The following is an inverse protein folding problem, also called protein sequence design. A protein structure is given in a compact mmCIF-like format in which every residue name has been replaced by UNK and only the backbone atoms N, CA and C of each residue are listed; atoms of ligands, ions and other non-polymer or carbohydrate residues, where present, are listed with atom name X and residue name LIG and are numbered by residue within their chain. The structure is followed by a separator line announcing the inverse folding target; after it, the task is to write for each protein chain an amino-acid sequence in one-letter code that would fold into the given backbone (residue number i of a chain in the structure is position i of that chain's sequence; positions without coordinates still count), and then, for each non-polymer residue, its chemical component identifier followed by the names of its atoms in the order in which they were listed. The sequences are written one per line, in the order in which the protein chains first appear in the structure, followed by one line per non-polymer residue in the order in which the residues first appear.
data_IF_281099268018
#
_entry.id   IF_281099268018
#
_cell.length_a   1.000
_cell.length_b   1.000
_cell.length_c   1.000
_cell.angle_alpha   90.00
_cell.angle_beta   90.00
_cell.angle_gamma   90.00
#
_symmetry.space_group_name_H-M   'P 1'
#
loop_
_entity.id
_entity.type
_entity.pdbx_description
1 polymer ?
#
# COMPACT_ATOMS: atom_id res chain seq x y z
N UNK A 1 67.23 -65.41 9.99
CA UNK A 1 66.42 -64.16 10.03
C UNK A 1 65.73 -63.08 9.04
N UNK A 2 64.53 -62.30 9.18
CA UNK A 2 64.05 -61.91 8.72
C UNK A 2 63.98 -61.33 7.47
N UNK A 3 63.03 -60.75 6.79
CA UNK A 3 62.67 -59.89 5.79
C UNK A 3 62.84 -58.33 5.50
N UNK A 4 63.02 -58.21 4.74
CA UNK A 4 62.16 -56.82 4.22
C UNK A 4 62.79 -56.22 2.97
N UNK A 5 61.79 -56.66 2.01
CA UNK A 5 61.52 -55.57 0.67
C UNK A 5 61.60 -53.86 1.08
N UNK A 6 62.32 -53.29 0.70
CA UNK A 6 62.19 -51.68 0.88
C UNK A 6 62.21 -51.16 -0.46
N UNK A 7 61.07 -50.41 -0.92
CA UNK A 7 60.79 -49.93 -2.30
C UNK A 7 61.31 -48.39 -1.77
N UNK A 8 62.18 -47.43 -3.13
CA UNK A 8 61.99 -46.12 -3.03
C UNK A 8 62.68 -45.86 -4.51
N UNK A 9 62.81 -44.53 -4.59
CA UNK A 9 61.30 -44.22 -4.64
C UNK A 9 60.91 -44.18 -6.02
N UNK A 10 59.30 -44.19 -6.00
CA UNK A 10 58.29 -43.56 -7.22
C UNK A 10 58.22 -42.37 -7.61
N UNK A 11 58.95 -41.81 -8.92
CA UNK A 11 58.81 -40.39 -9.32
C UNK A 11 57.48 -40.10 -8.79
N UNK A 12 57.46 -38.48 -8.71
CA UNK A 12 56.50 -37.85 -8.59
C UNK A 12 55.30 -37.88 -8.03
N UNK A 13 54.47 -37.46 -7.28
CA UNK A 13 53.24 -36.84 -7.17
C UNK A 13 52.99 -35.38 -7.09
N UNK A 14 52.98 -34.62 -8.66
CA UNK A 14 52.70 -33.23 -8.72
C UNK A 14 51.16 -33.30 -8.61
N UNK A 15 50.56 -32.95 -7.51
CA UNK A 15 49.17 -32.88 -7.19
C UNK A 15 48.30 -31.66 -7.00
N UNK A 16 48.04 -31.12 -7.92
CA UNK A 16 47.05 -29.60 -7.47
C UNK A 16 45.85 -30.29 -7.55
N UNK A 17 45.51 -30.69 -6.06
CA UNK A 17 44.17 -30.87 -6.14
C UNK A 17 43.72 -29.51 -6.22
N UNK A 18 42.93 -29.25 -7.30
CA UNK A 18 41.77 -28.13 -6.99
C UNK A 18 41.04 -29.14 -7.22
N UNK A 19 39.86 -28.53 -6.18
CA UNK A 19 38.90 -29.49 -5.86
C UNK A 19 37.84 -29.22 -7.16
N UNK A 20 37.52 -30.51 -7.41
CA UNK A 20 36.78 -30.08 -8.77
C UNK A 20 35.59 -29.50 -8.98
N UNK A 21 35.77 -28.22 -9.18
CA UNK A 21 34.52 -27.23 -8.93
C UNK A 21 34.03 -26.68 -10.24
N UNK A 22 33.00 -28.00 -10.54
CA UNK A 22 32.28 -27.90 -11.45
C UNK A 22 30.73 -28.22 -11.13
N UNK A 23 29.86 -27.65 -11.88
CA UNK A 23 28.66 -27.71 -11.32
C UNK A 23 27.95 -29.19 -11.24
N UNK A 24 27.49 -28.76 -10.26
CA UNK A 24 26.58 -29.86 -9.53
C UNK A 24 26.04 -30.78 -10.58
N UNK A 25 25.08 -30.35 -11.59
CA UNK A 25 24.18 -30.68 -12.41
C UNK A 25 24.48 -30.86 -13.61
N UNK A 26 25.60 -30.26 -14.12
CA UNK A 26 25.78 -30.74 -15.50
C UNK A 26 27.21 -31.06 -15.57
N UNK A 27 28.00 -30.81 -14.70
CA UNK A 27 29.83 -31.20 -14.18
C UNK A 27 30.62 -30.48 -14.85
N UNK A 28 30.09 -29.70 -16.15
CA UNK A 28 30.56 -28.51 -17.18
C UNK A 28 31.33 -27.76 -15.80
N UNK A 29 32.84 -27.30 -16.27
CA UNK A 29 34.20 -26.49 -15.33
C UNK A 29 33.48 -24.93 -14.97
N UNK A 30 33.22 -24.98 -13.83
CA UNK A 30 32.96 -23.13 -13.39
C UNK A 30 34.38 -22.11 -13.07
N UNK A 31 35.07 -22.86 -13.32
CA UNK A 31 35.99 -21.82 -13.20
C UNK A 31 35.80 -20.77 -14.26
N UNK A 32 36.28 -19.17 -14.10
CA UNK A 32 36.06 -18.22 -14.97
C UNK A 32 34.79 -17.94 -15.52
N UNK A 33 33.42 -18.70 -14.91
CA UNK A 33 32.40 -18.59 -14.62
C UNK A 33 31.45 -17.56 -13.65
N UNK A 34 30.53 -17.52 -13.81
CA UNK A 34 29.37 -17.02 -13.04
C UNK A 34 28.73 -18.50 -12.55
N UNK A 35 28.74 -18.89 -11.18
CA UNK A 35 27.22 -19.55 -10.35
C UNK A 35 27.09 -19.28 -9.72
N UNK A 36 26.19 -20.11 -8.88
CA UNK A 36 25.31 -19.93 -7.58
C UNK A 36 25.72 -20.60 -6.94
N UNK A 37 25.76 -20.61 -5.58
CA UNK A 37 26.15 -21.67 -4.46
C UNK A 37 24.80 -21.51 -3.62
N UNK A 38 24.50 -22.92 -3.23
CA UNK A 38 23.12 -23.01 -2.98
C UNK A 38 22.93 -24.47 -2.30
N UNK A 39 22.48 -24.48 -1.02
CA UNK A 39 22.45 -25.57 -0.08
C UNK A 39 24.16 -26.28 -0.13
N UNK A 40 25.21 -25.49 -0.14
CA UNK A 40 26.88 -26.31 -0.35
C UNK A 40 27.01 -26.98 -1.84
N UNK A 41 26.11 -26.16 -2.70
CA UNK A 41 26.78 -26.85 -4.42
C UNK A 41 26.88 -25.84 -4.99
N UNK A 42 27.52 -25.78 -6.23
CA UNK A 42 28.07 -25.12 -6.82
C UNK A 42 26.97 -25.23 -8.49
N UNK A 43 26.85 -24.33 -8.64
CA UNK A 43 25.78 -24.59 -9.88
C UNK A 43 25.71 -23.85 -11.18
N UNK A 44 25.80 -23.77 -12.06
CA UNK A 44 26.20 -22.67 -13.38
C UNK A 44 24.76 -22.30 -13.32
N UNK A 45 24.55 -20.55 -14.09
CA UNK A 45 23.65 -19.95 -13.83
C UNK A 45 22.16 -20.52 -14.77
N UNK A 46 22.58 -22.09 -15.65
CA UNK A 46 21.66 -22.13 -16.90
C UNK A 46 20.77 -23.58 -16.22
N UNK A 47 21.66 -23.81 -15.12
CA UNK A 47 21.16 -25.27 -14.29
C UNK A 47 19.97 -24.39 -13.33
N UNK A 48 20.93 -23.42 -12.57
CA UNK A 48 20.33 -22.88 -11.47
C UNK A 48 18.66 -22.13 -11.91
N UNK A 49 18.59 -21.92 -13.18
CA UNK A 49 17.23 -21.20 -13.60
C UNK A 49 16.21 -22.62 -14.08
N UNK A 50 16.89 -23.80 -14.40
CA UNK A 50 16.19 -24.67 -14.76
C UNK A 50 15.92 -25.67 -13.44
N UNK A 51 16.68 -25.74 -12.37
CA UNK A 51 16.17 -26.73 -11.35
C UNK A 51 16.31 -26.08 -10.13
N UNK A 52 16.68 -24.93 -9.84
CA UNK A 52 16.85 -24.56 -8.41
C UNK A 52 16.30 -23.37 -8.26
N UNK A 53 15.50 -22.31 -9.24
CA UNK A 53 15.22 -21.17 -9.43
C UNK A 53 13.39 -21.30 -8.58
N UNK A 54 13.36 -20.22 -8.03
CA UNK A 54 11.90 -19.88 -7.56
C UNK A 54 10.90 -19.44 -8.91
N UNK A 55 9.73 -19.92 -8.58
CA UNK A 55 8.77 -19.48 -9.57
C UNK A 55 8.15 -18.23 -9.10
N UNK A 56 8.05 -17.03 -9.87
CA UNK A 56 7.47 -15.67 -9.94
C UNK A 56 5.80 -15.92 -9.45
N UNK A 57 5.68 -15.82 -8.26
CA UNK A 57 3.67 -15.63 -8.41
C UNK A 57 2.97 -15.23 -9.02
N UNK A 58 3.66 -13.85 -9.68
CA UNK A 58 2.82 -12.99 -10.75
C UNK A 58 2.54 -13.61 -12.05
N UNK A 59 4.27 -13.30 -12.55
CA UNK A 59 4.34 -14.25 -14.32
C UNK A 59 4.35 -15.39 -14.17
N UNK A 60 4.42 -16.63 -13.48
CA UNK A 60 4.95 -17.47 -13.52
C UNK A 60 5.90 -18.01 -14.41
N UNK A 61 6.97 -17.34 -14.21
CA UNK A 61 8.29 -17.78 -14.95
C UNK A 61 9.91 -18.16 -13.74
N UNK A 62 10.35 -18.54 -13.67
CA UNK A 62 11.64 -19.06 -12.60
C UNK A 62 12.04 -17.71 -12.87
N UNK A 63 12.76 -17.26 -11.68
CA UNK A 63 13.26 -16.11 -11.03
C UNK A 63 15.04 -16.43 -11.00
N UNK A 64 14.82 -15.82 -12.49
CA UNK A 64 16.73 -16.85 -12.71
C UNK A 64 17.99 -16.06 -12.03
N UNK A 65 18.92 -16.60 -11.89
CA UNK A 65 20.35 -15.92 -10.83
C UNK A 65 20.46 -14.57 -11.11
N UNK A 66 20.46 -14.14 -12.05
CA UNK A 66 20.60 -12.31 -12.58
C UNK A 66 19.60 -11.87 -12.70
N UNK A 67 18.77 -12.36 -11.67
CA UNK A 67 17.35 -11.37 -11.41
C UNK A 67 17.06 -10.97 -9.90
N UNK A 68 17.07 -10.02 -8.92
CA UNK A 68 16.11 -9.45 -8.19
C UNK A 68 15.03 -10.00 -7.75
N UNK A 69 15.31 -10.94 -7.18
CA UNK A 69 14.22 -11.73 -6.14
C UNK A 69 13.69 -11.12 -4.78
N UNK A 70 12.35 -11.08 -4.64
CA UNK A 70 11.33 -10.25 -3.58
C UNK A 70 10.98 -11.42 -2.92
N UNK A 71 10.68 -11.84 -1.90
CA UNK A 71 10.02 -12.88 -1.22
C UNK A 71 9.10 -12.52 0.20
N UNK A 72 8.29 -12.90 0.46
CA UNK A 72 7.42 -12.65 1.55
C UNK A 72 6.43 -13.82 1.67
N UNK A 73 6.04 -14.37 2.64
CA UNK A 73 5.43 -15.67 3.17
C UNK A 73 5.63 -16.62 2.14
N UNK A 74 6.82 -16.66 1.88
CA UNK A 74 7.73 -18.40 1.61
C UNK A 74 6.97 -18.29 -0.15
N UNK A 75 6.48 -16.97 -0.75
CA UNK A 75 6.70 -17.27 -1.73
C UNK A 75 7.09 -15.72 -2.45
N UNK A 76 7.45 -15.86 -3.89
CA UNK A 76 8.98 -15.47 -4.88
C UNK A 76 8.16 -14.10 -5.85
N UNK A 77 8.87 -12.81 -6.24
CA UNK A 77 8.59 -12.06 -7.22
C UNK A 77 9.81 -11.62 -7.70
N UNK A 78 9.96 -11.61 -9.10
CA UNK A 78 11.14 -10.78 -9.71
C UNK A 78 10.20 -9.05 -9.14
N UNK A 79 11.59 -8.71 -8.55
CA UNK A 79 11.65 -7.29 -8.19
C UNK A 79 10.14 -6.00 -8.96
N UNK A 80 10.33 -6.60 -10.34
CA UNK A 80 9.05 -5.79 -11.17
C UNK A 80 8.00 -6.93 -10.72
N UNK A 81 7.15 -7.75 -10.59
CA UNK A 81 6.26 -8.22 -10.30
C UNK A 81 5.96 -8.12 -8.74
N UNK A 82 6.82 -7.50 -7.73
CA UNK A 82 6.55 -7.36 -6.61
C UNK A 82 5.47 -5.77 -6.46
N UNK A 83 4.64 -5.58 -7.08
CA UNK A 83 3.33 -4.77 -7.08
C UNK A 83 2.36 -4.96 -6.93
N UNK A 84 1.33 -3.26 -6.52
CA UNK A 84 0.11 -3.29 -5.93
C UNK A 84 -0.71 -4.04 -7.00
N UNK A 85 -1.50 -4.87 -6.68
CA UNK A 85 -2.62 -5.27 -7.64
C UNK A 85 -3.81 -4.84 -8.10
N UNK A 86 -4.04 -3.35 -7.94
CA UNK A 86 -4.52 -2.20 -8.39
C UNK A 86 -4.20 -1.76 -9.17
N UNK A 87 -3.40 -0.79 -8.96
CA UNK A 87 -2.53 0.06 -9.41
C UNK A 87 -1.40 0.01 -10.12
N UNK A 88 -0.66 -1.71 -9.89
CA UNK A 88 0.85 -1.53 -10.09
C UNK A 88 1.80 -1.19 -10.06
N UNK A 89 2.02 -0.09 -8.79
CA UNK A 89 2.96 0.29 -8.22
C UNK A 89 3.85 -0.48 -7.50
N UNK A 90 5.38 -0.29 -7.62
CA UNK A 90 6.58 -1.45 -7.39
C UNK A 90 5.89 -1.02 -5.56
N UNK A 91 6.55 -2.32 -5.02
CA UNK A 91 6.25 -2.21 -3.44
C UNK A 91 7.21 -2.93 -2.85
N UNK A 92 8.46 -3.15 -3.62
CA UNK A 92 9.44 -4.27 -3.31
C UNK A 92 10.01 -2.85 -1.62
N UNK A 93 10.20 -1.83 -1.96
CA UNK A 93 10.94 -0.88 -1.24
C UNK A 93 9.60 0.11 0.12
N UNK A 94 8.48 0.00 -0.04
CA UNK A 94 7.54 0.05 0.32
C UNK A 94 6.62 -0.63 1.10
N UNK A 95 5.77 0.04 2.26
CA UNK A 95 4.88 -0.90 3.06
C UNK A 95 3.60 -1.20 2.39
N UNK A 96 3.49 -2.58 2.76
CA UNK A 96 2.39 -2.54 1.92
C UNK A 96 1.28 -3.73 2.94
N UNK A 97 0.05 -4.25 2.26
CA UNK A 97 -0.97 -5.44 2.61
C UNK A 97 -1.05 -6.26 1.94
N UNK A 98 -0.90 -7.84 2.35
CA UNK A 98 -1.20 -8.87 1.88
C UNK A 98 -2.75 -9.18 2.50
N UNK A 99 -3.71 -9.29 1.42
CA UNK A 99 -5.00 -10.05 1.45
C UNK A 99 -5.51 -10.82 0.51
N UNK A 100 -5.99 -12.05 0.70
CA UNK A 100 -6.39 -12.48 -0.26
C UNK A 100 -5.11 -13.31 -1.41
N UNK A 101 -4.13 -13.44 -0.51
CA UNK A 101 -3.18 -14.39 -1.81
C UNK A 101 -2.61 -12.88 -2.51
N UNK A 102 -3.06 -11.92 -2.43
CA UNK A 102 -2.70 -10.56 -3.47
C UNK A 102 -2.11 -9.56 -2.63
N UNK A 103 -1.27 -8.57 -3.56
CA UNK A 103 -0.62 -7.64 -2.31
C UNK A 103 -1.05 -6.04 -2.56
N UNK A 104 -1.30 -5.22 -1.95
CA UNK A 104 -1.47 -3.99 -2.27
C UNK A 104 -0.82 -3.23 -1.33
N UNK A 105 -0.43 -1.77 -2.22
CA UNK A 105 -0.15 -0.34 -1.31
C UNK A 105 -1.14 -0.42 -0.79
N UNK A 106 -0.87 0.83 0.62
CA UNK A 106 -1.25 1.25 1.69
C UNK A 106 -2.40 2.18 0.86
N UNK A 107 -2.62 3.07 -0.07
CA UNK A 107 -3.18 3.99 -0.73
C UNK A 107 -4.12 3.29 -1.33
N UNK A 108 -4.03 2.40 -1.74
CA UNK A 108 -5.21 1.42 -2.61
C UNK A 108 -6.53 0.54 -1.70
N UNK A 109 -5.23 0.00 -0.60
CA UNK A 109 -6.43 -0.46 0.44
C UNK A 109 -7.48 0.50 1.47
N UNK A 110 -6.70 1.98 1.97
CA UNK A 110 -7.58 2.72 2.56
C UNK A 110 -8.28 3.27 1.33
N UNK A 111 -8.31 3.65 0.09
CA UNK A 111 -9.01 4.46 -0.68
C UNK A 111 -10.17 3.29 -0.80
N UNK A 112 -9.93 1.97 -0.87
CA UNK A 112 -11.17 1.08 -1.08
C UNK A 112 -11.90 0.92 0.00
N UNK A 113 -11.94 0.79 1.78
CA UNK A 113 -12.39 0.59 2.61
C UNK A 113 -13.30 2.10 3.40
N UNK A 114 -12.33 3.09 2.48
CA UNK A 114 -12.88 4.54 2.66
C UNK A 114 -14.55 4.83 2.65
N UNK A 115 -15.09 5.94 2.98
CA UNK A 115 -16.43 5.91 2.64
C UNK A 115 -16.85 7.02 1.66
N UNK A 116 -17.62 6.55 1.03
CA UNK A 116 -17.77 7.14 -0.38
C UNK A 116 -18.52 8.69 -0.32
N UNK A 117 -18.28 9.98 -0.71
CA UNK A 117 -18.67 10.96 -0.84
C UNK A 117 -20.32 10.99 -1.75
N UNK A 118 -21.46 10.93 -1.27
CA UNK A 118 -22.53 11.50 -1.88
C UNK A 118 -22.46 12.61 -3.18
N UNK A 119 -21.98 13.47 -2.69
CA UNK A 119 -22.11 14.33 -3.92
C UNK A 119 -20.96 13.82 -5.37
N UNK A 120 -19.54 13.58 -5.03
CA UNK A 120 -19.09 13.05 -6.31
C UNK A 120 -18.45 11.74 -6.37
N UNK A 121 -19.16 10.88 -5.52
CA UNK A 121 -18.84 9.17 -5.43
C UNK A 121 -17.26 9.21 -5.13
N UNK A 122 -16.44 10.19 -4.72
CA UNK A 122 -14.96 9.96 -4.92
C UNK A 122 -14.88 9.49 -3.13
N UNK A 123 -13.72 8.56 -2.65
CA UNK A 123 -13.52 7.83 -1.41
C UNK A 123 -13.31 9.32 -0.92
N UNK A 124 -13.83 9.42 0.72
CA UNK A 124 -13.16 10.38 1.27
C UNK A 124 -12.14 9.68 2.76
N UNK A 125 -10.87 9.64 2.12
CA UNK A 125 -9.70 9.62 2.76
C UNK A 125 -9.03 10.04 4.00
N UNK A 126 -8.18 10.11 4.86
CA UNK A 126 -7.53 10.56 6.05
C UNK A 126 -7.27 11.61 4.97
N UNK A 127 -7.33 12.73 5.74
CA UNK A 127 -6.79 14.59 5.53
C UNK A 127 -8.01 15.18 5.13
N UNK A 128 -8.82 14.64 4.32
CA UNK A 128 -10.03 15.54 3.78
C UNK A 128 -11.16 15.71 4.41
N UNK A 129 -11.50 16.46 4.29
CA UNK A 129 -12.61 17.68 5.13
C UNK A 129 -14.02 17.37 4.62
N UNK A 130 -14.65 17.61 5.72
CA UNK A 130 -16.14 16.02 5.17
C UNK A 130 -17.31 16.78 6.22
N UNK A 131 -18.21 16.60 5.72
CA UNK A 131 -19.43 16.71 6.65
C UNK A 131 -20.11 15.09 6.64
N UNK A 132 -21.37 15.14 7.76
CA UNK A 132 -21.86 13.59 7.62
C UNK A 132 -23.38 14.53 7.98
N UNK A 133 -24.54 13.31 7.51
CA UNK A 133 -25.67 13.50 7.72
C UNK A 133 -26.68 12.28 7.65
N UNK A 134 -27.44 12.20 8.76
CA UNK A 134 -28.13 10.76 8.35
C UNK A 134 -27.30 9.89 8.05
N UNK A 135 -25.94 9.53 8.41
CA UNK A 135 -25.20 8.33 8.07
C UNK A 135 -24.51 8.42 6.76
N UNK A 136 -25.20 9.61 5.89
CA UNK A 136 -24.30 9.82 4.53
C UNK A 136 -23.16 11.15 4.43
N UNK A 137 -21.73 10.50 4.17
CA UNK A 137 -20.94 11.50 3.77
C UNK A 137 -21.05 12.46 2.85
N UNK A 138 -20.35 13.60 2.65
CA UNK A 138 -19.58 14.70 1.59
C UNK A 138 -18.33 14.74 1.58
N UNK A 139 -17.48 15.24 0.38
CA UNK A 139 -16.66 16.59 0.85
C UNK A 139 -17.49 17.23 1.77
N UNK A 140 -16.58 18.63 2.23
CA UNK A 140 -17.14 19.62 2.66
C UNK A 140 -17.42 20.84 1.43
N UNK A 141 -16.56 20.76 0.29
CA UNK A 141 -16.93 21.46 -0.74
C UNK A 141 -17.99 20.93 -1.65
N UNK A 142 -18.63 19.46 -1.25
CA UNK A 142 -19.40 18.58 -2.31
C UNK A 142 -21.00 19.10 -1.16
N UNK A 143 -20.77 19.30 -0.30
CA UNK A 143 -22.09 19.71 0.69
C UNK A 143 -22.54 21.23 0.14
N UNK A 144 -23.28 21.35 -1.24
CA UNK A 144 -23.66 22.81 -1.30
C UNK A 144 -25.14 22.62 -1.55
N UNK A 145 -25.99 23.87 -1.18
CA UNK A 145 -27.43 24.44 -1.39
C UNK A 145 -27.74 23.67 -2.80
N UNK A 146 -29.10 23.03 -2.56
CA UNK A 146 -29.55 22.89 -3.72
C UNK A 146 -30.43 23.64 -4.93
N UNK A 147 -30.17 24.59 -4.34
CA UNK A 147 -30.89 26.60 -5.15
C UNK A 147 -29.81 27.36 -5.48
N UNK A 148 -28.90 27.87 -4.77
CA UNK A 148 -27.82 28.53 -5.51
C UNK A 148 -26.36 27.40 -5.51
N UNK A 149 -26.09 26.70 -5.07
CA UNK A 149 -25.24 25.48 -5.58
C UNK A 149 -23.55 25.90 -4.52
N UNK A 150 -23.75 27.03 -3.90
CA UNK A 150 -23.00 27.65 -2.73
C UNK A 150 -22.88 26.59 -1.85
N UNK A 151 -21.31 26.33 -1.26
CA UNK A 151 -21.10 25.03 -0.42
C UNK A 151 -21.89 25.95 1.08
N UNK A 152 -22.31 24.90 1.66
CA UNK A 152 -22.59 25.12 2.75
C UNK A 152 -21.15 24.94 3.99
N UNK A 153 -21.02 23.76 3.45
CA UNK A 153 -19.70 22.85 4.34
C UNK A 153 -20.03 22.79 5.32
N UNK A 154 -19.32 23.29 6.79
CA UNK A 154 -19.53 23.24 8.40
C UNK A 154 -20.74 23.99 8.85
N UNK A 155 -21.37 24.99 7.64
CA UNK A 155 -22.36 25.68 7.85
C UNK A 155 -23.90 25.18 8.09
N UNK A 156 -24.47 26.20 9.11
CA UNK A 156 -25.94 25.75 9.21
C UNK A 156 -26.60 25.97 7.95
N UNK A 157 -27.59 24.75 7.79
CA UNK A 157 -28.63 24.17 6.92
C UNK A 157 -29.45 23.40 7.63
N UNK A 158 -30.84 23.84 6.07
CA UNK A 158 -32.32 23.23 6.33
C UNK A 158 -32.06 22.09 5.14
N UNK A 159 -32.79 21.00 5.97
CA UNK A 159 -32.12 19.66 5.80
C UNK A 159 -34.57 19.59 4.59
N UNK A 160 -34.33 19.46 3.42
CA UNK A 160 -36.00 19.13 2.69
C UNK A 160 -35.99 17.72 1.90
N UNK A 161 -36.32 16.84 2.55
CA UNK A 161 -36.05 15.54 1.44
C UNK A 161 -34.92 15.18 1.70
N UNK A 162 -33.92 14.70 0.19
CA UNK A 162 -32.99 14.88 -0.31
C UNK A 162 -32.19 16.26 -0.39
N UNK A 163 -32.31 17.35 -0.19
CA UNK A 163 -32.80 18.49 -0.60
C UNK A 163 -31.58 19.34 0.54
N UNK A 164 -30.79 19.64 0.24
CA UNK A 164 -30.07 20.59 1.14
C UNK A 164 -29.75 22.69 0.82
N UNK A 165 -30.67 23.11 1.65
CA UNK A 165 -30.50 24.28 1.44
C UNK A 165 -29.73 25.52 2.93
N UNK A 166 -28.86 26.20 2.18
CA UNK A 166 -28.22 27.24 3.18
C UNK A 166 -29.45 27.95 4.08
N UNK A 167 -29.18 28.76 4.89
CA UNK A 167 -29.94 29.66 5.72
C UNK A 167 -31.07 30.99 4.79
N UNK A 168 -30.26 31.35 3.55
CA UNK A 168 -30.36 32.23 3.19
C UNK A 168 -31.64 31.87 1.89
N UNK A 169 -31.16 30.74 1.27
CA UNK A 169 -31.92 30.01 0.36
C UNK A 169 -33.52 29.91 0.82
N UNK A 170 -33.05 29.22 2.05
CA UNK A 170 -34.62 28.39 2.98
C UNK A 170 -35.12 29.42 3.55
N UNK A 171 -35.01 30.67 3.66
CA UNK A 171 -35.60 31.92 4.38
C UNK A 171 -36.52 31.98 3.38
N UNK A 172 -35.80 32.90 2.06
CA UNK A 172 -36.47 33.31 0.95
C UNK A 172 -37.10 32.67 0.32
N UNK A 173 -37.09 30.85 0.06
CA UNK A 173 -38.14 30.34 -0.52
C UNK A 173 -39.23 29.52 0.38
N UNK A 174 -39.10 29.42 1.82
CA UNK A 174 -39.99 29.14 3.03
C UNK A 174 -40.19 29.30 4.01
N UNK A 175 -39.53 30.77 4.51
CA UNK A 175 -40.07 31.57 5.47
C UNK A 175 -41.38 32.04 5.44
N UNK A 176 -42.20 31.93 6.43
CA UNK A 176 -43.18 32.22 6.91
C UNK A 176 -43.20 33.76 6.69
N UNK A 177 -43.69 34.94 6.11
CA UNK A 177 -43.40 36.32 6.46
C UNK A 177 -44.59 36.55 7.40
N UNK A 178 -44.41 37.21 8.73
CA UNK A 178 -45.56 37.70 9.75
C UNK A 178 -46.20 38.87 8.66
N UNK A 179 -47.72 38.85 8.66
CA UNK A 179 -48.26 39.48 7.95
C UNK A 179 -48.22 41.29 8.53
N UNK A 180 -47.81 41.34 9.79
CA UNK A 180 -47.47 42.50 10.49
C UNK A 180 -46.55 43.46 10.42
N UNK A 181 -45.23 42.79 10.47
CA UNK A 181 -44.20 43.52 10.20
C UNK A 181 -43.11 42.76 9.28
N UNK A 182 -43.57 41.97 8.49
CA UNK A 182 -42.73 41.28 6.97
C UNK A 182 -41.70 40.35 7.32
N UNK A 183 -41.16 40.33 8.59
CA UNK A 183 -40.21 39.43 8.72
C UNK A 183 -40.11 37.78 8.51
N UNK A 184 -39.30 37.20 8.31
CA UNK A 184 -39.82 36.25 8.04
C UNK A 184 -39.83 34.67 9.56
N UNK A 185 -40.70 33.97 9.61
CA UNK A 185 -40.78 32.59 10.91
C UNK A 185 -39.64 31.77 10.30
N UNK A 186 -38.36 31.87 10.71
CA UNK A 186 -37.47 30.19 10.82
C UNK A 186 -37.59 29.41 11.48
N UNK A 187 -38.05 28.66 11.61
CA UNK A 187 -37.02 27.37 12.10
C UNK A 187 -35.68 27.52 12.59
N UNK A 188 -35.60 26.91 13.67
CA UNK A 188 -34.17 27.04 14.01
C UNK A 188 -33.30 25.74 12.96
N UNK A 189 -32.25 26.73 12.20
CA UNK A 189 -31.21 25.54 11.67
C UNK A 189 -30.85 24.55 12.17
N UNK A 190 -30.45 23.66 11.21
CA UNK A 190 -29.15 22.68 12.31
C UNK A 190 -27.54 23.33 12.09
N UNK A 191 -27.78 22.85 13.58
CA UNK A 191 -26.24 23.39 13.61
C UNK A 191 -25.12 21.61 13.99
N UNK A 192 -24.14 21.97 13.48
CA UNK A 192 -23.17 20.97 13.70
C UNK A 192 -22.24 21.17 14.90
N UNK A 193 -22.34 19.86 15.94
CA UNK A 193 -20.88 20.06 17.04
C UNK A 193 -20.37 19.94 16.32
N UNK A 194 -19.19 20.59 16.42
CA UNK A 194 -17.51 20.26 16.12
C UNK A 194 -17.02 19.35 17.31
N UNK A 195 -16.63 17.95 16.67
CA UNK A 195 -16.25 17.61 17.51
C UNK A 195 -14.97 17.50 17.39
N UNK A 196 -13.78 18.16 18.03
CA UNK A 196 -12.48 18.16 17.92
C UNK A 196 -12.25 16.44 18.30
N UNK A 197 -11.03 16.37 17.40
CA UNK A 197 -10.76 14.93 17.18
C UNK A 197 -9.95 14.92 17.83
N UNK A 198 -9.40 14.46 19.67
CA UNK A 198 -8.91 13.97 20.38
C UNK A 198 -7.42 13.03 19.99
N UNK A 199 -6.30 13.53 19.42
CA UNK A 199 -5.56 12.88 18.70
C UNK A 199 -4.22 13.42 18.03
N UNK A 200 -3.54 14.38 19.33
CA UNK A 200 -2.27 14.24 19.40
C UNK A 200 -1.92 15.04 20.83
N UNK A 201 -1.08 14.00 21.44
CA UNK A 201 -0.79 14.40 22.72
C UNK A 201 0.30 15.01 22.52
N UNK A 202 0.23 16.46 23.15
CA UNK A 202 2.05 17.49 22.89
C UNK A 202 2.17 18.77 24.00
N UNK A 203 3.23 18.14 24.87
CA UNK A 203 2.65 18.34 26.52
C UNK A 203 3.05 19.81 26.70
N UNK A 204 1.91 20.47 27.57
CA UNK A 204 1.63 21.92 28.32
C UNK A 204 2.98 22.14 28.34
N UNK A 205 2.89 23.98 27.98
CA UNK A 205 3.60 24.65 28.70
C UNK A 205 3.22 26.01 28.71
N UNK A 206 2.70 26.37 29.60
CA UNK A 206 1.87 27.30 30.15
C UNK A 206 2.55 28.65 31.00
N UNK A 207 2.55 29.57 30.61
CA UNK A 207 3.37 30.98 31.16
C UNK A 207 2.35 32.09 30.96
N UNK A 208 1.79 32.95 31.77
CA UNK A 208 0.93 33.53 32.13
C UNK A 208 1.66 35.24 31.26
N UNK A 209 0.54 35.74 31.18
CA UNK A 209 0.68 37.63 30.77
C UNK A 209 1.26 38.07 31.56
N UNK A 210 1.83 39.16 31.63
CA UNK A 210 1.14 40.55 32.57
C UNK A 210 -0.05 40.81 31.24
#
# INVERSE_FOLDING_TARGET
MASHRHSGPSSYRVGTMAEKFDCHYCRDPLQGKKYVEKDGHNCCLKCFDKFCANTCVECRKPIGADSKEVHYKNRYWHDTCFRCAKCLHPLANETFVSKESKIFCNKCVTREDSPKCKGCFKAIVAGDQNVEYKGTVWHKDCFTCSSCKQVIGTGSFFPKGEDFYCVTCHETKFAKHCVKCKKGLVKAPVWWPMKDNPGTTTASTAKNAP
#
